data_IF_682350262718
#
_entry.id   IF_682350262718
#
_cell.length_a   1.000
_cell.length_b   1.000
_cell.length_c   1.000
_cell.angle_alpha   90.00
_cell.angle_beta   90.00
_cell.angle_gamma   90.00
#
_symmetry.space_group_name_H-M   'P 1'
#
loop_
_entity.id
_entity.type
_entity.pdbx_description
1 polymer ?
#
# COMPACT_ATOMS: atom_id res chain seq x y z
N UNK A 1 -37.80 -15.14 -17.50
CA UNK A 1 -37.94 -14.45 -17.05
C UNK A 1 -36.73 -12.57 -17.82
N UNK A 2 -37.74 -11.85 -17.42
CA UNK A 2 -36.98 -10.67 -18.06
C UNK A 2 -35.30 -10.45 -17.30
N UNK A 3 -34.96 -9.89 -18.61
CA UNK A 3 -33.10 -9.58 -18.39
C UNK A 3 -33.08 -8.33 -17.39
N UNK A 4 -31.51 -9.11 -16.95
CA UNK A 4 -31.30 -7.81 -15.82
C UNK A 4 -31.45 -6.26 -15.83
N UNK A 5 -32.09 -5.67 -17.11
CA UNK A 5 -31.55 -4.33 -17.31
C UNK A 5 -33.10 -3.88 -17.28
N UNK A 6 -34.14 -5.17 -17.77
CA UNK A 6 -35.50 -4.03 -17.70
C UNK A 6 -35.98 -4.68 -16.12
N UNK A 7 -35.39 -5.20 -15.51
CA UNK A 7 -35.38 -5.11 -13.97
C UNK A 7 -35.12 -4.23 -13.10
N UNK A 8 -33.94 -3.72 -13.80
CA UNK A 8 -33.56 -2.49 -13.31
C UNK A 8 -33.93 -1.23 -13.61
N UNK A 9 -34.73 -0.62 -14.65
CA UNK A 9 -35.28 0.41 -14.94
C UNK A 9 -36.74 -0.23 -14.69
N UNK A 10 -37.15 -0.76 -13.91
CA UNK A 10 -38.63 -1.68 -13.31
C UNK A 10 -38.07 -0.90 -12.50
N UNK A 11 -36.82 -1.12 -11.61
CA UNK A 11 -36.77 -0.90 -10.28
C UNK A 11 -36.27 0.89 -10.23
N UNK A 12 -35.92 1.37 -11.19
CA UNK A 12 -35.62 2.89 -10.47
C UNK A 12 -36.87 3.40 -10.93
N UNK A 13 -37.75 3.15 -11.53
CA UNK A 13 -39.35 3.83 -11.81
C UNK A 13 -40.34 3.86 -10.77
N UNK A 14 -40.41 2.35 -10.25
CA UNK A 14 -40.88 1.99 -9.46
C UNK A 14 -40.42 1.72 -8.29
N UNK A 15 -39.72 2.04 -7.82
CA UNK A 15 -38.93 1.59 -6.38
C UNK A 15 -38.36 3.04 -6.29
N UNK A 16 -37.34 2.82 -6.89
CA UNK A 16 -36.38 4.43 -6.66
C UNK A 16 -37.10 5.84 -6.40
N UNK A 17 -37.35 6.00 -8.11
CA UNK A 17 -37.92 7.32 -7.79
C UNK A 17 -38.63 8.02 -7.23
N UNK A 18 -40.18 7.26 -6.57
CA UNK A 18 -40.50 7.76 -5.59
C UNK A 18 -40.35 8.19 -4.15
N UNK A 19 -39.24 7.36 -3.74
CA UNK A 19 -38.14 7.73 -3.01
C UNK A 19 -37.46 9.01 -3.22
N UNK A 20 -36.72 9.19 -4.10
CA UNK A 20 -35.87 10.38 -4.60
C UNK A 20 -37.13 11.39 -4.98
N UNK A 21 -38.56 11.64 -5.20
CA UNK A 21 -38.99 12.66 -5.17
C UNK A 21 -39.67 13.10 -3.35
N UNK A 22 -39.18 12.15 -2.52
CA UNK A 22 -39.99 12.75 -1.14
C UNK A 22 -38.57 12.96 -0.20
N UNK A 23 -37.12 12.49 -0.89
CA UNK A 23 -36.39 13.05 -0.18
C UNK A 23 -35.02 12.81 -1.29
N UNK A 24 -34.66 13.88 -1.60
CA UNK A 24 -33.67 13.88 -2.95
C UNK A 24 -32.27 13.34 -2.05
N UNK A 25 -31.30 12.85 -2.92
CA UNK A 25 -30.30 12.63 -2.12
C UNK A 25 -29.45 13.68 -1.64
N UNK A 26 -28.12 13.58 -0.72
CA UNK A 26 -26.67 14.81 0.06
C UNK A 26 -26.12 15.23 -0.92
N UNK A 27 -26.26 14.73 -2.17
CA UNK A 27 -25.52 15.28 -3.26
C UNK A 27 -26.04 15.21 -4.24
N UNK A 28 -25.59 16.23 -5.29
CA UNK A 28 -26.11 16.31 -7.18
C UNK A 28 -25.04 15.03 -7.61
N UNK A 29 -23.82 14.89 -7.32
CA UNK A 29 -22.61 13.99 -7.64
C UNK A 29 -22.10 13.28 -6.87
N UNK A 30 -22.14 11.77 -6.93
CA UNK A 30 -21.65 11.04 -6.03
C UNK A 30 -20.06 10.84 -7.04
N UNK A 31 -18.83 10.95 -6.55
CA UNK A 31 -17.55 10.66 -6.78
C UNK A 31 -16.83 9.64 -6.05
N UNK A 32 -15.64 9.24 -6.28
CA UNK A 32 -14.27 8.66 -5.80
C UNK A 32 -13.56 9.49 -5.48
N UNK A 33 -12.11 9.57 -5.03
CA UNK A 33 -11.64 11.09 -4.56
C UNK A 33 -10.36 11.05 -5.62
N UNK A 34 -10.41 10.58 -6.88
CA UNK A 34 -10.10 10.32 -8.15
C UNK A 34 -10.91 11.13 -9.46
N UNK A 35 -12.02 11.40 -9.04
CA UNK A 35 -12.62 12.01 -9.76
C UNK A 35 -14.23 11.23 -10.96
N UNK A 36 -13.88 10.20 -9.99
CA UNK A 36 -14.62 8.84 -11.28
C UNK A 36 -16.37 9.31 -10.78
N UNK A 37 -17.30 9.25 -11.64
CA UNK A 37 -18.50 9.25 -11.19
C UNK A 37 -19.17 7.65 -10.48
N UNK A 38 -19.97 7.98 -9.50
CA UNK A 38 -20.28 6.98 -8.74
C UNK A 38 -21.58 6.18 -8.51
N UNK A 39 -22.21 5.44 -9.72
CA UNK A 39 -23.89 4.95 -10.15
C UNK A 39 -24.59 4.57 -8.45
N UNK A 40 -25.73 4.72 -8.61
CA UNK A 40 -26.26 4.42 -7.48
C UNK A 40 -26.18 2.64 -7.09
N UNK A 41 -25.83 1.86 -8.24
CA UNK A 41 -26.24 1.12 -8.16
C UNK A 41 -25.28 0.31 -9.44
N UNK A 42 -24.64 -0.59 -9.03
CA UNK A 42 -23.74 -1.68 -10.48
C UNK A 42 -24.53 -3.45 -10.41
N UNK A 43 -24.70 -3.89 -11.80
CA UNK A 43 -24.83 -5.04 -11.74
C UNK A 43 -24.10 -5.71 -13.33
N UNK A 44 -24.66 -6.84 -13.16
CA UNK A 44 -24.48 -7.66 -14.60
C UNK A 44 -24.10 -7.15 -15.99
N UNK A 45 -25.29 -6.00 -16.06
CA UNK A 45 -24.92 -5.56 -17.24
C UNK A 45 -24.13 -3.86 -17.20
N UNK A 46 -23.29 -3.38 -16.17
CA UNK A 46 -22.36 -2.77 -15.87
C UNK A 46 -21.00 -3.02 -16.71
N UNK A 47 -20.68 -4.53 -16.43
CA UNK A 47 -20.12 -4.90 -16.97
C UNK A 47 -19.62 -4.75 -18.69
N UNK A 48 -20.69 -4.36 -19.58
CA UNK A 48 -20.47 -4.26 -20.54
C UNK A 48 -19.67 -5.79 -21.47
N UNK A 49 -18.38 -5.07 -22.18
CA UNK A 49 -17.94 -6.08 -23.00
C UNK A 49 -17.03 -7.60 -22.28
N UNK A 50 -16.89 -7.07 -20.70
CA UNK A 50 -16.25 -7.96 -19.78
C UNK A 50 -15.95 -9.66 -20.22
N UNK A 51 -14.93 -10.11 -20.46
CA UNK A 51 -14.85 -11.60 -20.47
C UNK A 51 -14.19 -12.05 -19.24
N UNK A 52 -14.51 -12.74 -18.60
CA UNK A 52 -13.90 -13.56 -17.30
C UNK A 52 -12.46 -13.66 -17.61
N UNK A 53 -12.72 -14.73 -18.64
CA UNK A 53 -11.26 -15.28 -18.54
C UNK A 53 -9.75 -14.65 -19.24
N UNK A 54 -10.24 -13.46 -19.73
CA UNK A 54 -9.69 -12.43 -20.32
C UNK A 54 -9.37 -11.11 -19.46
N UNK A 55 -10.26 -10.48 -18.78
CA UNK A 55 -9.75 -9.69 -18.27
C UNK A 55 -9.75 -9.55 -16.55
N UNK A 56 -10.12 -11.00 -16.05
CA UNK A 56 -10.05 -10.90 -14.40
C UNK A 56 -9.16 -12.43 -14.68
N UNK A 57 -10.00 -13.49 -15.08
CA UNK A 57 -8.76 -14.64 -15.03
C UNK A 57 -8.79 -15.37 -13.62
N UNK A 58 -7.37 -16.47 -13.86
CA UNK A 58 -7.22 -17.03 -12.43
C UNK A 58 -6.24 -16.48 -11.27
N UNK A 59 -6.21 -15.94 -10.26
CA UNK A 59 -5.04 -15.56 -9.86
C UNK A 59 -3.73 -16.77 -9.75
N UNK A 60 -2.45 -15.87 -10.02
CA UNK A 60 -1.81 -16.62 -10.27
C UNK A 60 -1.35 -16.73 -12.10
N UNK A 61 -2.48 -16.05 -13.14
CA UNK A 61 -1.85 -16.09 -14.11
C UNK A 61 -2.90 -14.84 -15.04
N UNK A 62 -2.04 -14.40 -16.08
CA UNK A 62 -2.58 -13.05 -16.75
C UNK A 62 -4.12 -13.12 -16.83
N UNK A 63 -4.30 -11.71 -16.50
CA UNK A 63 -4.01 -10.74 -16.08
C UNK A 63 -3.35 -10.48 -14.96
N UNK A 64 -3.48 -11.53 -13.77
CA UNK A 64 -3.44 -11.03 -12.48
C UNK A 64 -4.02 -10.49 -11.79
N UNK A 65 -5.30 -10.02 -12.25
CA UNK A 65 -6.16 -9.31 -11.72
C UNK A 65 -6.22 -9.87 -9.94
N UNK A 66 -6.92 -10.92 -10.44
CA UNK A 66 -7.01 -11.69 -8.83
C UNK A 66 -5.96 -11.81 -8.14
N UNK A 67 -4.38 -11.75 -8.44
CA UNK A 67 -3.28 -12.02 -7.54
C UNK A 67 -2.42 -12.50 -8.39
N UNK A 68 -0.96 -11.93 -8.18
CA UNK A 68 0.07 -12.49 -8.76
C UNK A 68 0.48 -13.69 -8.14
N UNK A 69 0.05 -14.47 -6.74
CA UNK A 69 0.73 -15.40 -6.68
C UNK A 69 -0.70 -16.54 -6.98
N UNK A 70 -1.22 -17.96 -7.03
CA UNK A 70 -1.87 -18.71 -7.20
C UNK A 70 -2.16 -19.08 -5.49
N UNK A 71 -1.82 -19.60 -4.57
CA UNK A 71 -2.04 -19.50 -3.62
C UNK A 71 -2.54 -17.99 -2.61
N UNK A 72 -2.10 -17.02 -2.87
CA UNK A 72 -1.91 -15.56 -2.40
C UNK A 72 -1.91 -15.65 -0.82
N UNK A 73 -2.68 -15.34 0.32
CA UNK A 73 -2.20 -15.36 1.63
C UNK A 73 -3.04 -16.84 1.89
N UNK A 74 -3.54 -17.45 1.61
CA UNK A 74 -3.67 -18.67 2.14
C UNK A 74 -2.14 -19.78 2.05
N UNK A 75 -1.41 -19.40 1.26
CA UNK A 75 -0.06 -20.18 1.16
C UNK A 75 0.83 -18.78 2.18
N UNK A 76 0.95 -17.70 1.81
CA UNK A 76 2.00 -17.07 2.99
C UNK A 76 1.59 -15.22 3.01
N UNK A 77 1.48 -14.92 4.32
CA UNK A 77 0.88 -13.40 4.50
C UNK A 77 1.57 -12.78 3.80
N UNK A 78 0.70 -11.03 3.49
CA UNK A 78 2.37 -9.76 3.09
C UNK A 78 2.99 -10.34 4.00
N UNK A 79 3.84 -9.72 4.06
CA UNK A 79 5.24 -9.03 4.78
C UNK A 79 4.98 -7.85 5.43
N UNK A 80 4.65 -8.73 6.90
CA UNK A 80 4.46 -7.23 7.44
C UNK A 80 5.75 -6.50 7.93
N UNK A 81 5.79 -5.17 7.31
CA UNK A 81 6.88 -4.68 7.05
C UNK A 81 6.67 -3.17 7.62
N UNK A 82 7.62 -2.63 8.69
CA UNK A 82 6.88 -1.13 9.31
C UNK A 82 8.33 -0.16 8.66
N UNK A 83 7.96 0.61 8.18
CA UNK A 83 9.25 1.77 7.85
C UNK A 83 10.18 2.58 9.48
N UNK A 84 11.16 2.60 9.19
CA UNK A 84 11.53 3.00 10.52
C UNK A 84 13.35 3.46 10.30
N UNK A 85 13.32 4.55 11.03
CA UNK A 85 14.41 4.87 10.91
C UNK A 85 15.15 6.16 11.75
N UNK A 86 16.10 6.40 12.53
CA UNK A 86 16.33 7.73 13.32
C UNK A 86 17.39 7.88 14.37
N UNK A 87 17.65 9.00 14.59
CA UNK A 87 18.99 9.03 14.83
C UNK A 87 20.43 8.21 14.91
N UNK A 88 21.07 7.59 15.55
CA UNK A 88 22.08 7.11 15.24
C UNK A 88 21.84 5.68 14.43
N UNK A 89 22.87 4.49 14.17
CA UNK A 89 22.95 3.40 13.52
C UNK A 89 22.66 2.45 14.57
N UNK A 90 22.91 3.04 16.14
CA UNK A 90 22.19 1.76 17.29
C UNK A 90 20.88 1.81 17.29
N UNK A 91 19.98 3.27 17.66
CA UNK A 91 18.91 3.91 17.69
C UNK A 91 18.20 2.78 16.85
N UNK A 92 18.42 2.65 16.13
CA UNK A 92 17.65 2.23 14.61
C UNK A 92 17.47 1.03 15.02
N UNK A 93 18.81 0.39 15.10
CA UNK A 93 18.92 -1.01 14.70
C UNK A 93 18.62 -1.63 16.74
N UNK A 94 18.36 -1.03 17.59
CA UNK A 94 17.27 -1.47 18.68
C UNK A 94 16.33 -1.24 18.32
N UNK A 95 15.36 -0.41 17.41
CA UNK A 95 14.02 -0.20 16.67
C UNK A 95 13.98 -1.33 16.05
N UNK A 96 14.70 -1.70 15.05
CA UNK A 96 14.70 -2.87 14.37
C UNK A 96 14.57 -4.63 15.09
N UNK A 97 15.14 -4.87 16.62
CA UNK A 97 15.21 -6.11 17.08
C UNK A 97 13.89 -5.92 17.75
N UNK A 98 13.37 -4.99 17.99
CA UNK A 98 12.17 -4.44 18.78
C UNK A 98 11.04 -5.31 17.68
N UNK A 99 11.09 -4.16 16.57
CA UNK A 99 10.21 -4.83 15.23
C UNK A 99 10.45 -6.40 15.27
N UNK A 100 11.24 -7.03 15.43
CA UNK A 100 11.34 -8.30 14.73
C UNK A 100 10.62 -9.66 15.54
N UNK A 101 11.00 -8.96 17.03
CA UNK A 101 10.55 -9.71 18.18
C UNK A 101 9.17 -8.99 18.21
N UNK A 102 8.61 -8.52 18.00
CA UNK A 102 7.00 -8.35 18.12
C UNK A 102 6.15 -8.82 16.44
N UNK A 103 6.95 -9.56 15.83
CA UNK A 103 6.18 -10.48 14.74
C UNK A 103 6.61 -9.95 13.36
N UNK A 104 7.33 -8.68 13.07
CA UNK A 104 7.78 -8.17 12.05
C UNK A 104 8.99 -9.27 10.95
N UNK A 105 8.20 -8.92 9.92
CA UNK A 105 8.78 -10.53 8.85
C UNK A 105 10.30 -9.99 8.22
N UNK A 106 10.20 -8.97 8.03
CA UNK A 106 10.96 -7.57 7.03
C UNK A 106 11.19 -6.54 7.33
N UNK A 107 12.21 -5.58 7.11
CA UNK A 107 12.87 -4.76 7.28
C UNK A 107 12.54 -3.73 6.39
N UNK A 108 12.48 -1.95 6.93
CA UNK A 108 12.72 -1.07 5.87
C UNK A 108 12.91 0.13 6.30
N UNK A 109 13.88 0.43 5.77
CA UNK A 109 15.37 1.58 6.82
C UNK A 109 14.58 2.92 6.06
N UNK A 110 14.43 3.74 6.72
CA UNK A 110 14.21 5.37 6.49
C UNK A 110 15.79 5.97 6.77
N UNK A 111 16.08 6.65 5.56
CA UNK A 111 17.87 7.61 6.08
C UNK A 111 17.58 8.86 6.34
N UNK A 112 18.19 9.83 7.02
CA UNK A 112 17.84 10.54 7.20
C UNK A 112 18.30 11.39 6.13
N UNK A 113 17.84 13.14 6.07
CA UNK A 113 18.03 13.53 5.40
C UNK A 113 19.09 14.03 4.46
N UNK A 114 20.44 13.90 4.92
CA UNK A 114 21.54 14.01 4.77
C UNK A 114 22.30 12.83 3.74
N UNK A 115 22.13 11.64 4.18
CA UNK A 115 22.34 10.18 3.78
C UNK A 115 21.26 9.97 2.06
N UNK A 116 20.48 10.82 1.99
CA UNK A 116 19.47 10.98 0.88
C UNK A 116 19.80 11.86 0.08
N UNK A 117 20.43 12.67 0.69
CA UNK A 117 21.29 14.28 -0.75
C UNK A 117 22.58 13.46 -0.82
N UNK A 118 23.43 12.60 -0.60
CA UNK A 118 24.68 12.38 -0.57
C UNK A 118 25.68 13.36 0.04
N UNK A 119 25.02 13.32 1.21
CA UNK A 119 26.09 14.33 2.35
C UNK A 119 26.60 13.71 3.05
N UNK A 120 27.93 13.47 3.56
CA UNK A 120 28.37 13.11 5.21
C UNK A 120 27.60 13.85 5.96
N UNK A 121 27.20 13.65 7.69
CA UNK A 121 26.88 14.25 8.36
C UNK A 121 27.22 15.88 9.14
N UNK A 122 28.66 15.59 8.61
CA UNK A 122 29.96 16.30 9.28
C UNK A 122 29.92 17.92 8.25
N UNK A 123 28.86 17.40 6.87
CA UNK A 123 28.68 18.01 5.72
C UNK A 123 28.08 20.08 5.96
N UNK A 124 28.44 21.05 6.08
CA UNK A 124 27.45 22.06 6.46
C UNK A 124 26.19 22.15 5.74
N UNK A 125 25.93 21.56 5.41
CA UNK A 125 24.25 21.35 4.70
C UNK A 125 23.60 20.45 5.37
N UNK A 126 24.22 19.60 6.59
CA UNK A 126 23.56 18.30 7.13
C UNK A 126 22.95 19.04 8.21
N UNK A 127 23.48 20.02 8.95
CA UNK A 127 23.56 20.71 10.23
C UNK A 127 21.81 21.12 10.59
N UNK A 128 21.52 20.62 11.20
CA UNK A 128 19.79 20.75 12.19
C UNK A 128 19.55 19.31 11.45
N UNK A 129 19.57 18.29 10.44
CA UNK A 129 19.03 17.29 9.59
C UNK A 129 19.11 15.76 10.10
N UNK A 130 20.48 16.01 10.71
CA UNK A 130 21.30 14.36 11.07
C UNK A 130 20.38 13.75 12.28
N UNK A 131 20.05 12.48 11.76
CA UNK A 131 19.15 12.11 12.62
C UNK A 131 17.64 12.37 12.90
N UNK A 132 17.06 13.22 12.01
CA UNK A 132 16.22 13.79 12.42
C UNK A 132 14.81 12.86 11.73
N UNK A 133 14.76 12.47 10.28
CA UNK A 133 13.64 12.13 9.70
C UNK A 133 14.06 10.47 9.54
N UNK A 134 15.40 10.06 10.07
CA UNK A 134 15.75 8.62 9.64
C UNK A 134 16.90 8.27 10.35
N UNK A 135 17.68 7.39 9.68
CA UNK A 135 19.27 7.01 10.76
C UNK A 135 20.13 7.80 9.66
N UNK A 136 20.83 8.22 10.35
CA UNK A 136 22.20 8.57 9.89
C UNK A 136 23.12 7.71 9.47
N UNK A 137 23.52 7.59 8.34
CA UNK A 137 24.13 6.45 7.42
C UNK A 137 25.65 7.40 6.61
N UNK A 138 26.96 7.43 7.01
CA UNK A 138 27.82 7.97 6.42
C UNK A 138 29.03 7.21 5.77
N UNK A 139 29.11 5.71 6.38
CA UNK A 139 29.88 5.58 6.02
C UNK A 139 29.59 3.11 6.04
N UNK A 140 30.37 2.42 5.83
CA UNK A 140 30.23 0.97 5.82
C UNK A 140 29.92 0.70 7.81
N UNK A 141 30.54 1.14 8.50
CA UNK A 141 30.82 1.21 10.02
C UNK A 141 29.05 1.41 10.57
N UNK A 142 28.54 2.44 9.73
CA UNK A 142 27.24 2.89 10.80
C UNK A 142 26.26 1.53 10.47
N UNK A 143 26.67 1.01 8.66
CA UNK A 143 25.57 -0.13 8.26
C UNK A 143 26.06 -1.43 9.02
N UNK A 144 27.03 -1.72 9.08
CA UNK A 144 27.22 -2.65 10.21
C UNK A 144 26.55 -2.67 11.58
N UNK A 145 26.89 -1.41 12.04
CA UNK A 145 26.10 -1.28 13.55
C UNK A 145 24.42 -1.28 13.47
N UNK A 146 23.97 -1.10 11.98
CA UNK A 146 22.36 -0.90 12.00
C UNK A 146 21.55 -2.15 12.21
N UNK A 147 22.45 -3.18 11.08
CA UNK A 147 22.38 -4.36 10.59
C UNK A 147 22.76 -5.52 11.80
N UNK A 148 23.60 -5.09 12.93
CA UNK A 148 24.02 -5.82 13.85
C UNK A 148 23.12 -7.18 14.80
N UNK A 149 24.05 -8.30 14.58
CA UNK A 149 22.71 -9.40 14.95
C UNK A 149 21.47 -9.59 14.28
N UNK A 150 20.85 -8.83 13.30
CA UNK A 150 19.87 -9.06 12.56
C UNK A 150 20.33 -10.29 11.46
N UNK A 151 19.48 -11.25 11.64
CA UNK A 151 19.95 -12.50 10.67
C UNK A 151 19.73 -12.09 9.15
N UNK A 152 20.08 -11.51 8.20
CA UNK A 152 20.41 -11.20 7.02
C UNK A 152 19.56 -12.21 6.35
N UNK A 153 20.59 -13.19 6.35
CA UNK A 153 19.89 -14.60 5.39
C UNK A 153 18.52 -14.78 6.00
N UNK A 154 17.61 -14.59 6.76
CA UNK A 154 16.37 -15.02 7.03
C UNK A 154 15.29 -13.41 7.02
N UNK A 155 15.83 -12.76 6.99
CA UNK A 155 15.11 -11.33 6.97
C UNK A 155 15.39 -10.08 5.59
N UNK A 156 13.99 -9.95 5.31
CA UNK A 156 14.22 -9.37 3.60
C UNK A 156 14.26 -7.95 4.12
N UNK A 157 15.43 -7.22 3.57
CA UNK A 157 15.39 -5.90 4.04
C UNK A 157 15.22 -4.80 2.81
N UNK A 158 14.59 -4.01 3.23
CA UNK A 158 13.88 -2.94 2.21
C UNK A 158 15.27 -1.48 2.54
N UNK A 159 15.16 -0.75 1.70
CA UNK A 159 15.78 0.69 1.73
C UNK A 159 15.41 1.79 1.00
N UNK A 160 14.72 2.76 1.51
CA UNK A 160 14.22 3.74 1.11
C UNK A 160 15.43 5.05 0.75
N UNK A 161 15.99 4.69 -0.64
CA UNK A 161 17.07 5.69 -0.75
C UNK A 161 16.64 5.54 -2.67
N UNK A 162 17.31 6.57 -2.86
CA UNK A 162 17.15 6.75 -4.01
C UNK A 162 18.78 7.54 -4.84
#
# INVERSE_FOLDING_TARGET
MGSASQRRKRWEKETLSPVLGKSPERLSRFSTVSDEEIAPLYGPDDLGTFDYLKDLSFPGEYPYTRGVQPSMYRGRLWTMRQFAGYGSAEDTNARFRYLLKEGQTGLSTAFHFPTLMGYDSDHPRARGEVGVCGVAVDSLKDMEILFHRIPLDRVTTSMTIN
#
